data_IF_038566513947
#
_entry.id   IF_038566513947
#
_cell.length_a   1.000
_cell.length_b   1.000
_cell.length_c   1.000
_cell.angle_alpha   90.00
_cell.angle_beta   90.00
_cell.angle_gamma   90.00
#
_symmetry.space_group_name_H-M   'P 1'
#
loop_
_entity.id
_entity.type
_entity.pdbx_description
1 polymer ?
#
# COMPACT_ATOMS: atom_id res chain seq x y z
N UNK A 1 -2.82 12.78 10.20
CA UNK A 1 -3.19 13.53 11.48
C UNK A 1 -1.77 13.92 11.68
N UNK A 2 -1.52 14.88 12.53
CA UNK A 2 -0.51 15.31 13.27
C UNK A 2 0.35 14.80 13.46
N UNK A 3 -0.82 13.47 14.79
CA UNK A 3 0.45 12.53 15.66
C UNK A 3 0.94 11.50 14.38
N UNK A 4 0.59 11.52 12.74
CA UNK A 4 1.10 10.86 11.92
C UNK A 4 2.60 11.30 11.51
N UNK A 5 2.60 12.56 11.60
CA UNK A 5 3.30 13.62 10.98
C UNK A 5 4.64 13.26 11.89
N UNK A 6 4.47 13.90 13.14
CA UNK A 6 5.37 13.65 14.27
C UNK A 6 6.01 12.70 14.36
N UNK A 7 5.39 11.53 14.42
CA UNK A 7 6.07 10.18 14.85
C UNK A 7 7.07 9.48 12.94
N UNK A 8 6.67 10.25 11.86
CA UNK A 8 7.11 10.01 11.02
C UNK A 8 8.61 10.75 10.90
N UNK A 9 8.35 12.01 11.50
CA UNK A 9 9.78 12.92 11.67
C UNK A 9 10.74 12.59 12.69
N UNK A 10 10.20 11.90 13.45
CA UNK A 10 11.05 11.37 14.12
C UNK A 10 11.78 9.74 14.25
N UNK A 11 11.03 9.11 13.50
CA UNK A 11 11.97 8.18 12.87
C UNK A 11 12.38 8.49 11.50
N UNK A 12 12.17 8.91 10.49
CA UNK A 12 13.16 9.71 9.69
C UNK A 12 14.38 10.96 10.16
N UNK A 13 14.40 10.65 11.35
CA UNK A 13 15.35 11.89 11.81
C UNK A 13 16.52 10.79 12.08
N UNK A 14 16.70 9.39 12.36
CA UNK A 14 17.14 8.31 12.84
C UNK A 14 16.99 7.35 11.42
N UNK A 15 16.27 7.08 10.86
CA UNK A 15 15.92 5.84 9.57
C UNK A 15 14.97 6.12 8.98
N UNK A 16 15.39 6.63 7.66
CA UNK A 16 14.49 7.47 6.32
C UNK A 16 13.98 6.12 5.59
N UNK A 17 14.83 4.90 5.63
CA UNK A 17 14.44 3.28 5.32
C UNK A 17 12.99 2.79 5.71
N UNK A 18 13.17 2.75 7.21
CA UNK A 18 12.44 2.50 8.61
C UNK A 18 11.32 3.10 8.39
N UNK A 19 11.45 4.38 7.78
CA UNK A 19 10.46 5.38 8.26
C UNK A 19 9.55 4.94 6.58
N UNK A 20 10.39 5.16 5.56
CA UNK A 20 9.54 5.05 3.89
C UNK A 20 8.57 3.43 4.40
N UNK A 21 9.27 2.45 5.02
CA UNK A 21 7.79 1.29 5.62
C UNK A 21 6.73 2.05 6.39
N UNK A 22 7.02 2.34 7.33
CA UNK A 22 6.08 2.90 8.18
C UNK A 22 4.97 3.79 7.35
N UNK A 23 5.30 4.67 6.37
CA UNK A 23 4.78 5.60 5.85
C UNK A 23 3.56 5.01 4.74
N UNK A 24 4.28 3.67 4.08
CA UNK A 24 3.55 2.97 2.89
C UNK A 24 2.38 1.88 3.59
N UNK A 25 2.92 1.55 4.81
CA UNK A 25 1.99 0.37 5.70
C UNK A 25 1.01 1.24 6.08
N UNK A 26 1.07 2.68 6.71
CA UNK A 26 -0.01 3.09 7.50
C UNK A 26 -0.74 4.40 6.53
N UNK A 27 -0.37 4.71 5.55
CA UNK A 27 -0.41 5.94 4.34
C UNK A 27 -1.55 5.13 3.03
N UNK A 28 -0.51 4.47 2.79
CA UNK A 28 -0.91 4.05 1.58
C UNK A 28 -1.98 2.65 1.72
N UNK A 29 -1.65 2.21 2.62
CA UNK A 29 -2.39 0.54 2.82
C UNK A 29 -3.78 0.39 3.63
N UNK A 30 -3.23 1.26 5.32
CA UNK A 30 -4.42 1.36 6.34
C UNK A 30 -4.97 1.93 5.85
N UNK A 31 -4.51 3.33 5.25
CA UNK A 31 -6.18 4.47 5.14
C UNK A 31 -6.56 3.87 3.96
N UNK A 32 -5.78 3.26 2.64
CA UNK A 32 -7.18 2.61 1.92
C UNK A 32 -8.10 1.73 2.04
N UNK A 33 -7.46 0.84 2.83
CA UNK A 33 -8.65 -0.04 3.74
C UNK A 33 -9.71 0.18 4.50
N UNK A 34 -9.11 1.77 5.34
CA UNK A 34 -9.93 2.23 6.28
C UNK A 34 -11.01 3.18 5.59
N UNK A 35 -10.72 3.66 4.17
CA UNK A 35 -11.55 4.72 3.44
C UNK A 35 -12.32 3.89 2.63
N UNK A 36 -11.99 3.23 2.12
CA UNK A 36 -12.39 2.73 0.78
C UNK A 36 -12.94 0.89 1.21
N UNK A 37 -12.75 0.01 2.06
CA UNK A 37 -12.70 -1.25 2.16
C UNK A 37 -14.21 -1.41 3.38
N UNK A 38 -14.66 -2.68 2.72
CA UNK A 38 -16.24 -3.09 4.12
C UNK A 38 -15.56 -3.26 4.80
N UNK A 39 -16.22 -3.75 5.90
CA UNK A 39 -16.62 -3.79 7.55
C UNK A 39 -15.73 -5.27 7.22
N UNK A 40 -16.22 -6.16 6.28
CA UNK A 40 -15.11 -7.67 6.52
C UNK A 40 -14.09 -7.38 5.93
N UNK A 41 -13.78 -6.98 5.08
CA UNK A 41 -12.46 -6.32 4.63
C UNK A 41 -11.38 -5.47 5.53
N UNK A 42 -11.88 -5.06 6.42
CA UNK A 42 -11.31 -4.24 7.52
C UNK A 42 -11.04 -4.78 9.17
N UNK A 43 -12.20 -5.96 9.26
CA UNK A 43 -11.83 -6.92 10.11
C UNK A 43 -10.51 -8.14 9.69
N UNK A 44 -10.60 -8.71 8.64
CA UNK A 44 -9.73 -9.25 8.08
C UNK A 44 -8.11 -8.71 7.68
N UNK A 45 -7.85 -7.29 7.33
CA UNK A 45 -6.89 -6.95 6.55
C UNK A 45 -6.55 -5.91 7.58
N UNK A 46 -7.38 -4.62 7.79
CA UNK A 46 -6.52 -3.46 8.45
C UNK A 46 -6.54 -4.13 9.67
N UNK A 47 -7.17 -4.61 10.36
CA UNK A 47 -6.78 -5.09 12.28
C UNK A 47 -5.27 -5.53 12.00
N UNK A 48 -4.60 -6.55 11.02
CA UNK A 48 -3.28 -7.16 11.61
C UNK A 48 -2.21 -6.27 10.87
N UNK A 49 -2.65 -5.47 9.37
CA UNK A 49 -1.82 -4.60 9.41
C UNK A 49 -1.17 -3.22 10.52
N UNK A 50 -2.65 -2.67 10.99
CA UNK A 50 -2.99 -1.50 12.29
C UNK A 50 -1.98 -2.46 13.64
N UNK A 51 -2.00 -3.76 13.74
CA UNK A 51 -1.39 -4.41 14.73
C UNK A 51 0.52 -4.10 14.47
N UNK A 52 0.77 -4.52 13.39
CA UNK A 52 1.98 -4.51 12.46
C UNK A 52 2.29 -6.08 12.65
N UNK A 53 1.04 -6.88 12.35
CA UNK A 53 1.56 -8.21 12.82
C UNK A 53 1.51 -8.68 11.09
N UNK A 54 1.58 -7.74 10.09
CA UNK A 54 2.06 -7.84 8.43
C UNK A 54 2.09 -6.53 8.31
N UNK A 55 2.81 -6.83 7.41
CA UNK A 55 2.79 -5.37 6.51
C UNK A 55 2.34 -5.52 5.29
N UNK A 56 1.98 -4.36 4.42
CA UNK A 56 1.13 -4.00 3.39
C UNK A 56 2.14 -3.37 2.25
N UNK A 57 2.18 -3.49 1.29
CA UNK A 57 2.69 -2.51 0.18
C UNK A 57 2.17 -2.48 -1.14
N UNK A 58 1.98 -1.02 -1.73
CA UNK A 58 1.74 -0.19 -2.70
C UNK A 58 1.65 -0.21 -4.03
N UNK A 59 0.90 -1.66 -4.82
CA UNK A 59 1.76 -1.71 -5.87
C UNK A 59 1.16 -0.94 -7.14
N UNK A 60 1.64 0.10 -7.49
CA UNK A 60 0.95 1.23 -8.14
C UNK A 60 2.35 1.20 -8.96
N UNK A 61 3.49 1.53 -9.56
CA UNK A 61 4.31 2.14 -10.67
C UNK A 61 4.89 0.67 -10.99
N UNK A 62 4.94 0.89 -12.79
CA UNK A 62 5.29 -0.06 -13.40
C UNK A 62 6.86 0.35 -14.24
N UNK A 63 7.69 -0.66 -14.60
CA UNK A 63 8.42 -0.05 -15.63
C UNK A 63 8.60 0.60 -16.74
N UNK A 64 6.88 0.64 -17.19
CA UNK A 64 6.78 1.68 -18.46
C UNK A 64 5.87 2.51 -17.67
N UNK A 65 5.37 3.11 -16.21
CA UNK A 65 4.62 3.91 -15.69
C UNK A 65 5.06 4.22 -14.34
N UNK A 66 5.46 5.38 -14.47
CA UNK A 66 5.88 6.10 -13.03
C UNK A 66 5.07 7.30 -12.62
N UNK A 67 5.22 8.51 -13.20
CA UNK A 67 4.75 9.40 -13.17
C UNK A 67 3.49 9.97 -13.54
N UNK A 68 3.64 9.06 -15.07
CA UNK A 68 2.00 8.87 -15.37
C UNK A 68 1.25 7.59 -15.31
N UNK A 69 1.21 7.42 -14.15
CA UNK A 69 0.03 6.44 -13.31
C UNK A 69 -1.26 5.56 -14.38
N UNK A 70 -1.80 6.14 -15.12
CA UNK A 70 -2.60 6.08 -16.18
C UNK A 70 -2.50 5.21 -17.45
N UNK A 71 -0.77 5.18 -17.59
CA UNK A 71 -0.28 4.83 -18.51
C UNK A 71 -0.11 3.18 -18.53
N UNK A 72 -0.69 2.44 -17.17
CA UNK A 72 -0.10 1.37 -16.86
C UNK A 72 -0.68 0.14 -17.73
N UNK A 73 -0.16 -1.10 -17.78
CA UNK A 73 -0.72 -2.34 -18.52
C UNK A 73 -0.88 -3.34 -17.95
N UNK A 74 -0.56 -3.61 -16.02
CA UNK A 74 -1.70 -4.48 -15.81
C UNK A 74 -2.70 -4.77 -15.63
N UNK A 75 -2.66 -5.78 -16.43
CA UNK A 75 -4.68 -6.17 -16.19
C UNK A 75 -5.44 -6.72 -15.38
N UNK A 76 -6.28 -6.90 -15.38
CA UNK A 76 -7.42 -7.29 -14.39
C UNK A 76 -8.62 -8.06 -14.96
N UNK A 77 -8.82 -9.21 -15.51
CA UNK A 77 -9.52 -10.03 -16.69
C UNK A 77 -11.00 -10.32 -15.57
N UNK A 78 -11.88 -9.83 -15.63
CA UNK A 78 -13.08 -10.56 -15.07
C UNK A 78 -13.16 -12.22 -15.19
N UNK A 79 -13.18 -13.13 -14.11
CA UNK A 79 -13.39 -14.54 -14.50
C UNK A 79 -14.97 -15.09 -13.44
N UNK A 80 -15.81 -14.10 -13.13
CA UNK A 80 -16.79 -14.69 -12.63
C UNK A 80 -16.97 -14.02 -11.14
N UNK A 81 -16.40 -15.64 -10.35
CA UNK A 81 -15.83 -15.61 -8.81
C UNK A 81 -14.49 -15.15 -8.60
N UNK A 82 -13.59 -14.87 -9.51
CA UNK A 82 -12.34 -14.04 -8.98
C UNK A 82 -11.51 -13.09 -10.27
N UNK A 83 -10.56 -12.45 -10.19
CA UNK A 83 -10.05 -11.77 -11.41
C UNK A 83 -8.56 -12.05 -11.58
N UNK A 84 -8.37 -12.47 -13.18
CA UNK A 84 -7.08 -12.56 -13.35
C UNK A 84 -5.70 -11.91 -13.83
N UNK A 85 -5.11 -11.48 -12.56
CA UNK A 85 -4.20 -10.35 -12.46
C UNK A 85 -3.11 -10.62 -13.34
N UNK A 86 -2.59 -10.01 -14.20
CA UNK A 86 -1.35 -10.17 -15.10
C UNK A 86 -0.73 -8.78 -15.60
N UNK A 87 0.61 -8.86 -14.73
CA UNK A 87 1.17 -7.81 -15.07
C UNK A 87 2.67 -7.62 -14.54
N UNK A 88 3.87 -6.17 -14.41
CA UNK A 88 4.52 -6.56 -13.49
C UNK A 88 4.86 -5.08 -13.00
N UNK A 89 4.84 -5.12 -11.74
CA UNK A 89 5.04 -3.76 -11.02
C UNK A 89 6.52 -3.98 -10.63
N UNK A 90 7.05 -2.36 -10.24
CA UNK A 90 8.48 -1.69 -10.11
C UNK A 90 8.64 -0.88 -8.89
N UNK A 91 9.24 -0.63 -8.05
CA UNK A 91 9.68 0.08 -7.38
C UNK A 91 8.83 0.05 -6.23
N UNK A 92 8.12 -1.12 -5.85
CA UNK A 92 7.53 -1.37 -4.60
C UNK A 92 7.90 -1.45 -3.46
N UNK A 93 8.41 -0.43 -2.31
CA UNK A 93 8.45 -0.68 -1.12
C UNK A 93 7.62 -1.74 -0.19
N UNK A 94 8.65 -2.32 0.50
CA UNK A 94 7.64 -3.85 1.00
C UNK A 94 7.28 -4.64 0.02
N UNK A 95 7.26 -4.84 -1.36
CA UNK A 95 7.32 -5.95 -2.25
C UNK A 95 8.46 -6.72 -2.76
#
# INVERSE_FOLDING_TARGET
TISYVLAMEEISKIDASCSVIMSVNNSLVCWGLEKYGTEEQKQKYLKPLASGEVIGAFCLSEPEAGSDATSQKTTAIDKGDHYLLNGTKNWITNG
#
